data_IF_566276363203
#
_entry.id   IF_566276363203
#
_cell.length_a   1.000
_cell.length_b   1.000
_cell.length_c   1.000
_cell.angle_alpha   90.00
_cell.angle_beta   90.00
_cell.angle_gamma   90.00
#
_symmetry.space_group_name_H-M   'P 1'
#
loop_
_entity.id
_entity.type
_entity.pdbx_description
1 polymer ?
#
# COMPACT_ATOMS: atom_id res chain seq x y z
N UNK A 1 -6.21 -7.17 -75.70
CA UNK A 1 -7.24 -6.59 -74.24
C UNK A 1 -6.21 -7.65 -73.22
N UNK A 2 -5.24 -7.15 -72.77
CA UNK A 2 -4.99 -8.16 -71.55
C UNK A 2 -3.72 -6.80 -70.26
N UNK A 3 -4.17 -5.79 -70.76
CA UNK A 3 -3.15 -4.55 -70.18
C UNK A 3 -4.09 -3.53 -68.98
N UNK A 4 -5.11 -3.73 -68.57
CA UNK A 4 -5.92 -2.89 -68.05
C UNK A 4 -6.19 -3.28 -66.38
N UNK A 5 -5.75 -4.70 -66.16
CA UNK A 5 -6.40 -5.46 -64.88
C UNK A 5 -5.77 -4.92 -63.75
N UNK A 6 -3.79 -5.09 -64.57
CA UNK A 6 -2.83 -4.97 -63.30
C UNK A 6 -2.86 -3.15 -62.80
N UNK A 7 -3.65 -2.54 -63.02
CA UNK A 7 -2.65 -0.92 -62.04
C UNK A 7 -4.02 -0.77 -61.45
N UNK A 8 -5.27 -1.87 -61.42
CA UNK A 8 -5.97 -1.36 -60.26
C UNK A 8 -5.88 -1.94 -58.80
N UNK A 9 -5.01 -3.07 -59.17
CA UNK A 9 -5.07 -3.74 -57.81
C UNK A 9 -3.62 -2.82 -56.97
N UNK A 10 -2.84 -2.33 -57.59
CA UNK A 10 -1.75 -1.33 -56.67
C UNK A 10 -2.21 0.22 -56.38
N UNK A 11 -3.26 0.29 -56.54
CA UNK A 11 -4.45 1.86 -56.03
C UNK A 11 -4.99 1.48 -54.62
N UNK A 12 -5.40 0.13 -54.63
CA UNK A 12 -6.39 -0.24 -53.53
C UNK A 12 -5.49 -0.41 -52.17
N UNK A 13 -4.30 -0.82 -52.30
CA UNK A 13 -3.00 -1.32 -51.31
C UNK A 13 -2.39 0.14 -50.35
N UNK A 14 -2.37 0.95 -50.76
CA UNK A 14 -2.33 1.95 -50.19
C UNK A 14 -2.92 3.34 -49.52
N UNK A 15 -4.27 2.77 -49.25
CA UNK A 15 -5.11 3.91 -48.53
C UNK A 15 -5.36 2.62 -47.10
N UNK A 16 -4.75 1.72 -47.07
CA UNK A 16 -5.22 0.79 -45.60
C UNK A 16 -3.92 1.10 -44.84
N UNK A 17 -2.83 2.07 -45.50
CA UNK A 17 -1.39 1.97 -44.42
C UNK A 17 -1.42 3.29 -43.50
N UNK A 18 -2.28 4.35 -43.65
CA UNK A 18 -2.42 5.72 -43.11
C UNK A 18 -3.54 5.79 -42.03
N UNK A 19 -4.52 4.70 -42.00
CA UNK A 19 -5.37 4.75 -40.84
C UNK A 19 -5.30 4.25 -39.23
N UNK A 20 -4.25 3.42 -39.07
CA UNK A 20 -3.57 2.44 -38.07
C UNK A 20 -2.65 3.64 -37.12
N UNK A 21 -3.13 4.97 -37.60
CA UNK A 21 -1.39 5.46 -36.54
C UNK A 21 -1.88 6.81 -35.65
N UNK A 22 -3.30 6.86 -35.22
CA UNK A 22 -3.81 8.08 -34.48
C UNK A 22 -4.60 7.52 -33.62
N UNK A 23 -4.36 6.33 -32.93
CA UNK A 23 -5.20 5.64 -31.81
C UNK A 23 -4.49 5.02 -30.63
N UNK A 24 -3.22 5.27 -30.31
CA UNK A 24 -2.25 4.75 -29.66
C UNK A 24 -1.99 6.51 -28.72
N UNK A 25 -1.96 7.16 -28.08
CA UNK A 25 -1.68 8.46 -27.26
C UNK A 25 -2.90 9.00 -26.63
N UNK A 26 -3.88 8.18 -25.96
CA UNK A 26 -4.88 8.02 -24.86
C UNK A 26 -5.18 7.67 -23.68
N UNK A 27 -4.46 6.67 -23.40
CA UNK A 27 -4.11 5.62 -22.74
C UNK A 27 -3.27 5.83 -21.16
N UNK A 28 -2.15 6.34 -21.66
CA UNK A 28 -1.32 6.32 -20.81
C UNK A 28 -1.52 7.03 -19.48
N UNK A 29 -1.55 8.40 -20.00
CA UNK A 29 -1.99 9.47 -18.86
C UNK A 29 -2.66 9.25 -17.90
N UNK A 30 -4.06 8.70 -17.51
CA UNK A 30 -4.96 8.13 -17.27
C UNK A 30 -4.52 7.03 -15.75
N UNK A 31 -3.52 6.45 -16.34
CA UNK A 31 -3.17 5.61 -14.76
C UNK A 31 -2.16 5.83 -14.17
N UNK A 32 -1.32 7.19 -14.61
CA UNK A 32 -0.64 7.01 -13.40
C UNK A 32 -1.04 8.35 -12.64
N UNK A 33 -2.07 9.33 -12.53
CA UNK A 33 -2.77 10.09 -11.50
C UNK A 33 -3.46 8.92 -10.61
N UNK A 34 -3.98 7.97 -10.86
CA UNK A 34 -4.59 6.86 -9.66
C UNK A 34 -3.52 6.24 -9.08
N UNK A 35 -2.53 6.26 -9.63
CA UNK A 35 -1.16 5.90 -8.48
C UNK A 35 -0.75 6.52 -7.48
N UNK A 36 -0.74 8.14 -7.33
CA UNK A 36 -0.34 9.65 -7.59
C UNK A 36 -1.18 9.49 -6.01
N UNK A 37 -2.70 9.03 -5.87
CA UNK A 37 -3.44 9.00 -4.76
C UNK A 37 -3.64 8.19 -3.70
N UNK A 38 -2.55 7.27 -3.98
CA UNK A 38 -2.46 5.70 -3.03
C UNK A 38 -1.52 6.71 -1.82
N UNK A 39 -1.19 7.67 -1.52
CA UNK A 39 -0.02 8.25 -0.50
C UNK A 39 0.46 6.74 0.00
N UNK A 40 1.73 6.93 -0.06
CA UNK A 40 2.93 6.03 0.77
C UNK A 40 2.18 5.83 2.18
N UNK A 41 1.88 5.08 3.11
CA UNK A 41 1.77 5.70 4.36
C UNK A 41 3.00 5.54 5.13
N UNK A 42 3.03 6.76 5.90
CA UNK A 42 4.40 7.09 6.80
C UNK A 42 4.37 6.59 8.18
N UNK A 43 4.67 5.30 8.63
CA UNK A 43 3.90 4.93 9.91
C UNK A 43 5.44 5.49 10.80
N UNK A 44 5.33 5.83 11.66
CA UNK A 44 6.43 6.05 12.98
C UNK A 44 6.11 5.13 14.18
N UNK A 45 7.24 4.71 14.48
CA UNK A 45 7.57 4.03 16.36
C UNK A 45 7.21 5.04 17.35
N UNK A 46 6.30 5.40 17.96
CA UNK A 46 5.81 5.99 18.84
C UNK A 46 6.84 5.56 19.69
N UNK A 47 6.84 4.33 20.14
CA UNK A 47 7.44 4.05 21.57
C UNK A 47 7.76 2.57 21.86
N UNK A 48 9.15 2.10 22.03
CA UNK A 48 9.34 0.58 22.07
C UNK A 48 10.29 0.32 22.84
N UNK A 49 9.80 -1.26 23.65
CA UNK A 49 10.12 -1.86 25.29
C UNK A 49 10.72 -2.91 24.35
N UNK A 50 11.39 -3.69 25.49
CA UNK A 50 11.72 -5.12 24.98
C UNK A 50 10.59 -5.97 24.50
N UNK A 51 9.99 -5.99 24.78
CA UNK A 51 8.65 -7.27 24.41
C UNK A 51 7.55 -6.50 23.62
N UNK A 52 7.34 -5.44 23.62
CA UNK A 52 6.23 -4.35 22.76
C UNK A 52 6.93 -3.43 22.09
N UNK A 53 6.07 -2.52 20.67
CA UNK A 53 6.22 -1.46 20.18
C UNK A 53 4.63 -1.10 20.20
N UNK A 54 4.60 0.50 20.05
CA UNK A 54 3.39 1.44 19.56
C UNK A 54 3.58 1.84 18.32
N UNK A 55 2.85 1.81 17.38
CA UNK A 55 3.35 2.29 15.80
C UNK A 55 2.10 2.88 15.73
N UNK A 56 2.48 4.30 15.19
CA UNK A 56 1.70 5.38 14.37
C UNK A 56 1.26 5.67 13.20
N UNK A 57 0.22 5.88 12.57
CA UNK A 57 0.22 6.94 11.26
C UNK A 57 -1.20 7.56 11.39
N UNK A 58 -1.17 8.33 10.53
CA UNK A 58 -2.08 9.26 9.35
C UNK A 58 -2.71 9.07 8.19
N UNK A 59 -3.79 9.13 8.00
CA UNK A 59 -4.43 8.84 6.62
C UNK A 59 -4.97 9.68 6.31
N UNK A 60 -5.36 10.28 5.08
CA UNK A 60 -6.97 10.64 5.03
C UNK A 60 -8.30 10.10 5.00
N UNK A 61 -9.28 10.31 5.70
CA UNK A 61 -10.07 9.31 6.25
C UNK A 61 -10.87 8.73 4.59
N UNK A 62 -10.38 7.26 5.33
CA UNK A 62 -11.38 6.59 3.94
C UNK A 62 -12.20 6.23 3.87
N UNK A 63 -13.61 6.88 4.55
CA UNK A 63 -14.45 6.72 4.85
C UNK A 63 -15.56 5.33 5.22
N UNK A 64 -16.39 4.68 4.49
CA UNK A 64 -17.11 3.86 4.44
C UNK A 64 -17.69 3.22 5.56
N UNK A 65 -17.54 2.18 6.53
CA UNK A 65 -18.02 1.83 7.41
C UNK A 65 -17.31 2.59 8.99
N UNK A 66 -18.03 2.86 9.93
CA UNK A 66 -17.53 3.95 11.03
C UNK A 66 -16.56 2.81 12.12
N UNK A 67 -16.33 1.68 12.11
CA UNK A 67 -15.32 0.85 12.70
C UNK A 67 -13.93 0.57 11.21
N UNK A 68 -13.33 0.69 11.64
CA UNK A 68 -12.31 0.28 11.14
C UNK A 68 -10.87 -0.96 11.55
N UNK A 69 -10.21 -1.36 11.26
CA UNK A 69 -9.20 -2.05 12.00
C UNK A 69 -7.87 -1.73 11.45
N UNK A 70 -6.80 -1.07 12.21
CA UNK A 70 -5.77 -0.85 11.67
C UNK A 70 -4.97 -2.30 12.13
N UNK A 71 -4.26 -2.16 11.00
CA UNK A 71 -3.33 -3.67 10.68
C UNK A 71 -1.60 -2.87 10.65
N UNK A 72 -0.85 -4.03 11.75
CA UNK A 72 0.56 -4.25 11.76
C UNK A 72 1.05 -5.34 11.12
N UNK A 73 1.32 -6.21 10.10
CA UNK A 73 2.04 -7.29 9.31
C UNK A 73 4.05 -6.85 10.11
N UNK A 74 4.43 -7.53 10.92
CA UNK A 74 5.74 -7.67 10.89
C UNK A 74 6.11 -9.15 10.92
N UNK A 75 7.51 -8.89 11.04
CA UNK A 75 8.03 -10.10 11.46
C UNK A 75 9.92 -10.14 11.43
N UNK A 76 10.60 -10.70 11.85
CA UNK A 76 12.22 -10.62 11.69
C UNK A 76 13.13 -10.95 10.29
N UNK A 77 11.78 -10.95 9.46
CA UNK A 77 12.71 -10.88 8.04
C UNK A 77 11.59 -10.20 6.82
N UNK A 78 12.45 -9.25 6.59
CA UNK A 78 11.68 -8.24 5.63
C UNK A 78 10.93 -8.87 4.55
N UNK A 79 10.84 -9.79 3.86
CA UNK A 79 10.24 -10.48 2.83
C UNK A 79 9.40 -11.49 3.27
N UNK A 80 9.27 -12.00 4.57
CA UNK A 80 8.22 -12.65 5.27
C UNK A 80 7.80 -12.12 6.58
N UNK A 81 6.84 -11.05 6.62
CA UNK A 81 6.00 -10.41 7.81
C UNK A 81 4.70 -11.64 7.69
N UNK A 82 5.20 -12.61 8.58
CA UNK A 82 4.38 -13.77 9.08
C UNK A 82 3.72 -13.58 10.35
N UNK A 83 3.78 -12.64 10.90
CA UNK A 83 2.83 -11.69 11.91
C UNK A 83 1.96 -10.60 12.17
N UNK A 84 0.71 -10.57 12.43
CA UNK A 84 -0.23 -9.40 12.62
C UNK A 84 -0.73 -9.16 13.65
N UNK A 85 -0.56 -8.15 13.94
CA UNK A 85 -1.33 -6.67 15.08
C UNK A 85 -2.47 -6.51 14.14
N UNK A 86 -3.60 -5.98 15.21
CA UNK A 86 -4.58 -5.43 14.69
C UNK A 86 -5.24 -4.39 16.21
N UNK A 87 -5.64 -3.08 15.87
CA UNK A 87 -6.31 -2.38 16.94
C UNK A 87 -8.06 -2.14 16.10
N UNK A 88 -8.73 -1.96 16.84
CA UNK A 88 -9.84 -1.26 16.28
C UNK A 88 -10.28 0.00 16.51
N UNK A 89 -10.47 0.96 15.21
CA UNK A 89 -10.45 2.43 16.06
C UNK A 89 -11.46 3.16 14.90
N UNK A 90 -12.60 3.45 15.69
CA UNK A 90 -13.96 4.35 15.02
C UNK A 90 -13.81 5.76 14.76
N UNK A 91 -14.04 5.52 13.32
CA UNK A 91 -13.46 6.66 12.76
C UNK A 91 -14.89 7.78 12.58
N UNK A 92 -14.18 9.38 12.77
CA UNK A 92 -15.63 10.48 12.72
C UNK A 92 -15.85 10.67 11.11
N UNK A 93 -16.83 10.80 10.52
CA UNK A 93 -16.82 10.68 9.16
C UNK A 93 -17.06 12.43 8.42
N UNK A 94 -16.97 13.35 9.82
CA UNK A 94 -16.43 14.50 9.66
C UNK A 94 -15.08 14.99 9.57
N UNK A 95 -13.96 14.36 9.94
CA UNK A 95 -12.91 14.58 9.82
C UNK A 95 -11.71 14.33 8.71
N UNK A 96 -11.18 14.96 8.32
CA UNK A 96 -10.55 14.88 7.29
C UNK A 96 -9.62 13.42 7.50
N UNK A 97 -8.61 13.42 8.24
CA UNK A 97 -7.79 13.20 8.89
C UNK A 97 -8.42 11.95 9.76
N UNK A 98 -7.38 10.54 9.75
CA UNK A 98 -7.32 9.83 10.96
C UNK A 98 -6.25 9.29 11.32
N UNK A 99 -6.39 8.92 12.65
CA UNK A 99 -5.28 8.63 13.56
C UNK A 99 -5.23 6.96 13.52
N UNK A 100 -4.33 6.28 13.15
CA UNK A 100 -3.94 4.46 13.53
C UNK A 100 -3.17 4.47 14.53
N UNK A 101 -3.07 4.01 16.14
CA UNK A 101 -2.56 3.41 16.39
C UNK A 101 -2.41 1.54 16.85
N UNK A 102 -1.31 0.96 16.78
CA UNK A 102 -0.98 -0.16 16.99
C UNK A 102 -0.38 -0.79 18.18
N UNK A 103 -0.26 -1.57 18.87
CA UNK A 103 0.51 -2.00 19.74
C UNK A 103 0.89 -3.50 19.05
N UNK A 104 2.02 -3.59 19.06
CA UNK A 104 2.65 -5.46 18.71
C UNK A 104 3.31 -5.49 20.13
N UNK A 105 2.62 -6.64 20.31
CA UNK A 105 3.12 -7.34 21.21
C UNK A 105 4.06 -8.71 21.44
N UNK A 106 4.49 -9.46 22.06
CA UNK A 106 5.47 -10.78 22.25
C UNK A 106 6.41 -10.62 21.85
N UNK A 107 6.92 -9.45 21.84
CA UNK A 107 8.31 -9.13 20.80
C UNK A 107 9.63 -9.93 21.63
N UNK A 108 10.48 -9.97 21.01
CA UNK A 108 12.17 -10.66 21.87
C UNK A 108 13.02 -9.24 21.91
N UNK A 109 13.64 -9.25 23.02
CA UNK A 109 14.47 -8.53 23.51
C UNK A 109 15.47 -8.33 22.59
N UNK A 110 15.70 -7.22 22.20
CA UNK A 110 17.57 -6.73 21.26
C UNK A 110 16.89 -7.64 20.09
N UNK A 111 15.80 -7.56 19.47
CA UNK A 111 15.47 -8.27 17.95
C UNK A 111 15.16 -6.76 17.76
N UNK A 112 15.71 -6.90 15.96
CA UNK A 112 15.34 -6.36 15.09
C UNK A 112 14.68 -6.70 14.45
N UNK A 113 13.14 -6.09 14.20
CA UNK A 113 11.79 -6.47 13.33
C UNK A 113 11.41 -5.45 11.92
N UNK A 114 10.79 -5.87 10.97
CA UNK A 114 10.31 -5.09 10.02
C UNK A 114 8.99 -5.58 9.97
N UNK A 115 8.42 -4.11 9.49
CA UNK A 115 6.64 -4.04 9.30
C UNK A 115 6.55 -3.13 7.80
N UNK A 116 4.84 -3.68 8.09
CA UNK A 116 4.16 -2.56 7.31
C UNK A 116 3.17 -2.06 7.66
N UNK A 117 2.60 -1.11 7.71
CA UNK A 117 1.11 -0.92 8.06
C UNK A 117 0.06 -0.89 7.04
N UNK A 118 -1.36 -1.39 7.26
CA UNK A 118 -2.33 -0.70 6.61
C UNK A 118 -3.69 -1.01 7.35
N UNK A 119 -4.67 -0.54 6.53
CA UNK A 119 -6.11 -0.53 7.29
C UNK A 119 -7.28 -1.58 6.59
N UNK A 120 -8.41 -1.81 7.40
CA UNK A 120 -9.51 -2.48 6.48
C UNK A 120 -10.62 -1.74 6.99
N UNK A 121 -12.07 -2.01 6.37
CA UNK A 121 -13.33 -1.81 7.04
C UNK A 121 -13.61 -3.21 7.72
N UNK A 122 -14.37 -2.56 8.87
CA UNK A 122 -14.91 -3.99 9.97
C UNK A 122 -16.09 -5.02 8.89
N UNK A 123 -16.03 -4.67 7.68
CA UNK A 123 -16.97 -5.41 6.69
C UNK A 123 -15.50 -6.41 5.79
N UNK A 124 -14.67 -6.29 5.82
CA UNK A 124 -13.51 -6.87 5.73
C UNK A 124 -12.82 -6.19 3.94
N UNK A 125 -13.70 -5.03 3.82
CA UNK A 125 -12.86 -4.37 2.56
C UNK A 125 -11.58 -3.73 3.27
N UNK A 126 -10.30 -3.56 2.23
CA UNK A 126 -9.07 -2.92 2.36
C UNK A 126 -9.65 -1.55 1.92
N UNK A 127 -9.27 -0.36 3.00
CA UNK A 127 -9.02 1.09 2.58
C UNK A 127 -7.54 1.11 1.81
N UNK A 128 -7.63 2.38 1.21
CA UNK A 128 -6.81 2.66 0.38
C UNK A 128 -5.16 2.74 0.70
N UNK A 129 -4.45 2.15 0.30
CA UNK A 129 -2.68 2.79 1.09
C UNK A 129 -2.21 1.94 2.04
N UNK A 130 -0.61 1.14 1.64
CA UNK A 130 -0.04 0.71 2.24
C UNK A 130 1.43 0.92 2.25
N UNK A 131 2.40 0.89 3.67
CA UNK A 131 3.17 1.58 3.69
C UNK A 131 4.41 0.21 2.99
N UNK A 132 5.63 1.26 2.86
CA UNK A 132 6.68 0.64 2.80
C UNK A 132 7.02 -0.23 3.74
N UNK A 133 8.02 -1.00 3.71
CA UNK A 133 8.41 -2.11 5.09
C UNK A 133 9.71 -1.09 5.35
N UNK A 134 9.50 -0.75 6.71
CA UNK A 134 10.09 -0.33 7.77
C UNK A 134 10.35 -1.48 8.66
N UNK A 135 11.45 -0.55 9.70
CA UNK A 135 12.06 -1.42 10.56
C UNK A 135 12.20 -0.86 12.13
N UNK A 136 12.22 -1.34 13.23
CA UNK A 136 13.04 -1.08 14.35
C UNK A 136 13.35 -2.52 15.27
N UNK A 137 14.18 -1.88 16.37
CA UNK A 137 15.10 -2.97 17.14
C UNK A 137 14.38 -2.33 18.46
N UNK A 138 13.65 -3.76 19.47
CA UNK A 138 13.43 -3.77 20.61
C UNK A 138 14.51 -3.65 21.44
N UNK A 139 14.17 -3.31 22.50
CA UNK A 139 15.32 -2.95 23.65
C UNK A 139 15.88 -4.06 24.24
N UNK A 140 17.00 -4.38 24.67
CA UNK A 140 18.00 -5.05 25.52
C UNK A 140 16.74 -5.93 26.85
N UNK A 141 16.65 -6.80 26.56
CA UNK A 141 16.20 -7.53 28.13
C UNK A 141 17.19 -6.83 29.42
N UNK A 142 16.03 -5.89 30.33
CA UNK A 142 16.76 -5.31 31.57
C UNK A 142 17.30 -6.45 32.72
N UNK A 143 18.37 -6.76 32.37
CA UNK A 143 19.30 -7.21 33.81
C UNK A 143 18.89 -7.18 34.59
N UNK A 144 17.67 -7.38 35.36
CA UNK A 144 17.23 -7.52 37.16
C UNK A 144 18.52 -8.16 37.91
N UNK A 145 19.32 -7.27 37.67
CA UNK A 145 20.55 -7.47 38.90
C UNK A 145 20.11 -7.99 39.88
N UNK A 146 20.52 -9.60 39.84
CA UNK A 146 20.21 -10.61 40.95
C UNK A 146 20.77 -10.04 42.38
N UNK A 147 20.38 -9.17 43.25
CA UNK A 147 21.54 -9.41 44.60
C UNK A 147 21.11 -9.95 45.16
#
# INVERSE_FOLDING_TARGET
MSSIKRDQLKLAMIIVAVSTLLFSAGSAAASEHSASLQGDLSPTLESVSDNFAFIRWITANPGGTILHYAIVQYGSDPDHLDRTAKSPTRINPAQGDMIFRVRVNDLQPGTTYYYRVSSQQANGASDPGTSSVKQFTTQAANETASQ
#
